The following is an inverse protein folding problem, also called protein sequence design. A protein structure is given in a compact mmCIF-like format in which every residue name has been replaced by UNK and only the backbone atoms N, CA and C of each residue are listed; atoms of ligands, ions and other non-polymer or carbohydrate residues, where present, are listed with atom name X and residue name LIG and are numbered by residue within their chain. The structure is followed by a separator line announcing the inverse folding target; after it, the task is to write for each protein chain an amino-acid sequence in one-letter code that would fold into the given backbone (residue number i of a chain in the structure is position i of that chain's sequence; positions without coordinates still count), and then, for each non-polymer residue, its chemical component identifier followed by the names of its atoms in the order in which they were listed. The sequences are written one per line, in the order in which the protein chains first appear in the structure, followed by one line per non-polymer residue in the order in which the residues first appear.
data_IF_800809984133
#
_entry.id   IF_800809984133
#
_cell.length_a   1.000
_cell.length_b   1.000
_cell.length_c   1.000
_cell.angle_alpha   90.00
_cell.angle_beta   90.00
_cell.angle_gamma   90.00
#
_symmetry.space_group_name_H-M   'P 1'
#
loop_
_entity.id
_entity.type
_entity.pdbx_description
1 polymer ?
#
# COMPACT_ATOMS: atom_id res chain seq x y z
N UNK A 1 -1.98 5.13 -28.78
CA UNK A 1 -2.56 6.02 -27.63
C UNK A 1 -2.04 5.64 -26.12
N UNK A 2 -1.91 6.58 -25.36
CA UNK A 2 -1.82 6.36 -24.19
C UNK A 2 -2.97 6.08 -23.39
N UNK A 3 -3.14 4.68 -22.61
CA UNK A 3 -3.77 4.00 -21.46
C UNK A 3 -3.39 5.06 -20.31
N UNK A 4 -4.68 5.46 -19.76
CA UNK A 4 -4.09 6.24 -18.60
C UNK A 4 -5.16 5.22 -17.06
N UNK A 5 -4.35 4.24 -16.64
CA UNK A 5 -4.48 3.27 -15.78
C UNK A 5 -4.61 3.69 -14.16
N UNK A 6 -5.99 3.47 -13.66
CA UNK A 6 -6.10 4.06 -12.54
C UNK A 6 -6.54 2.62 -11.81
N UNK A 7 -6.19 1.40 -11.73
CA UNK A 7 -6.25 0.44 -11.46
C UNK A 7 -5.68 0.30 -10.02
N UNK A 8 -6.35 -0.25 -9.10
CA UNK A 8 -5.96 0.30 -7.55
C UNK A 8 -4.80 -0.83 -6.88
N UNK A 9 -4.46 -2.04 -8.20
CA UNK A 9 -3.59 -3.31 -7.90
C UNK A 9 -3.77 -4.42 -8.24
N UNK A 10 -3.19 -5.34 -8.73
CA UNK A 10 -1.76 -4.36 -9.55
C UNK A 10 -2.03 -3.08 -10.33
N UNK A 11 -0.80 -2.10 -9.89
CA UNK A 11 -1.26 -0.76 -10.33
C UNK A 11 -0.35 -0.38 -11.22
N UNK A 12 -0.39 0.65 -11.87
CA UNK A 12 0.32 1.44 -12.81
C UNK A 12 2.04 1.18 -12.10
N UNK A 13 3.25 1.10 -13.05
CA UNK A 13 4.75 1.53 -12.98
C UNK A 13 5.13 2.16 -13.90
N UNK A 14 6.42 2.87 -13.41
CA UNK A 14 7.23 3.25 -14.66
C UNK A 14 7.47 2.87 -15.59
N UNK A 15 7.35 3.79 -16.85
CA UNK A 15 8.01 2.93 -18.20
C UNK A 15 9.49 2.63 -18.28
N UNK A 16 9.92 3.02 -17.90
CA UNK A 16 11.16 2.57 -17.69
C UNK A 16 11.83 1.61 -16.84
N UNK A 17 11.13 1.15 -15.72
CA UNK A 17 10.56 0.08 -15.03
C UNK A 17 10.38 -1.24 -15.69
N UNK A 18 9.56 -0.92 -16.96
CA UNK A 18 9.02 -1.96 -17.84
C UNK A 18 10.22 -2.27 -18.50
N UNK A 19 11.14 -1.29 -19.40
CA UNK A 19 11.69 -1.58 -20.24
C UNK A 19 13.03 -2.42 -19.57
N UNK A 20 14.01 -1.94 -18.26
CA UNK A 20 14.19 -2.64 -17.81
C UNK A 20 14.57 -4.03 -17.55
N UNK A 21 13.13 -4.18 -16.62
CA UNK A 21 12.67 -5.40 -15.93
C UNK A 21 12.23 -6.38 -17.39
N UNK A 22 12.34 -5.93 -18.65
CA UNK A 22 11.89 -6.57 -19.81
C UNK A 22 13.33 -6.85 -20.75
N UNK A 23 14.08 -6.17 -20.58
CA UNK A 23 15.71 -6.23 -20.85
C UNK A 23 15.89 -7.65 -20.15
N UNK A 24 15.84 -7.74 -18.81
CA UNK A 24 16.58 -8.72 -17.48
C UNK A 24 16.22 -10.32 -18.21
N UNK A 25 14.34 -9.92 -18.77
CA UNK A 25 14.05 -11.40 -18.81
C UNK A 25 14.35 -12.08 -19.89
N UNK A 26 15.41 -11.76 -20.95
CA UNK A 26 16.10 -11.87 -22.18
C UNK A 26 17.44 -12.27 -21.72
N UNK A 27 18.38 -11.10 -21.21
CA UNK A 27 19.53 -11.08 -20.53
C UNK A 27 19.66 -10.43 -19.51
N UNK A 28 20.07 -10.81 -17.96
CA UNK A 28 20.38 -10.04 -17.08
C UNK A 28 21.61 -9.99 -16.91
N UNK A 29 21.62 -9.10 -16.54
CA UNK A 29 23.32 -8.63 -16.24
C UNK A 29 24.80 -9.22 -17.18
N UNK A 30 24.14 -8.83 -18.46
CA UNK A 30 25.07 -9.94 -19.28
C UNK A 30 25.84 -11.25 -19.33
N UNK A 31 24.74 -11.74 -18.22
CA UNK A 31 25.08 -13.53 -18.10
C UNK A 31 24.71 -14.68 -19.07
N UNK A 32 23.94 -14.27 -20.02
CA UNK A 32 23.08 -15.19 -21.07
C UNK A 32 21.98 -15.75 -20.23
N UNK A 33 21.82 -15.63 -19.37
CA UNK A 33 20.62 -16.21 -18.53
C UNK A 33 19.55 -15.01 -18.45
N UNK A 34 17.92 -15.54 -18.26
CA UNK A 34 16.99 -14.25 -17.58
C UNK A 34 17.26 -14.24 -16.01
N UNK A 35 16.97 -13.13 -15.25
CA UNK A 35 16.74 -13.28 -14.01
C UNK A 35 15.88 -14.01 -13.48
N UNK A 36 14.84 -14.84 -14.02
CA UNK A 36 14.49 -15.62 -13.28
C UNK A 36 14.67 -16.84 -13.49
N UNK A 37 15.75 -17.37 -14.37
CA UNK A 37 16.63 -18.72 -14.25
C UNK A 37 17.56 -18.88 -13.76
N UNK A 38 17.91 -17.21 -12.76
CA UNK A 38 19.13 -17.25 -11.89
C UNK A 38 18.95 -17.84 -10.46
N UNK A 39 20.02 -18.72 -9.81
CA UNK A 39 19.69 -19.03 -8.37
C UNK A 39 19.54 -17.80 -7.63
N UNK A 40 18.65 -17.69 -6.60
CA UNK A 40 18.36 -16.75 -5.67
C UNK A 40 19.69 -16.31 -4.42
N UNK A 41 20.31 -17.66 -4.17
CA UNK A 41 22.20 -17.70 -3.99
C UNK A 41 22.94 -17.15 -4.43
N UNK A 42 22.88 -16.85 -6.12
CA UNK A 42 24.05 -16.23 -7.14
C UNK A 42 24.54 -15.15 -6.51
N UNK A 43 25.32 -14.75 -6.73
CA UNK A 43 25.90 -13.44 -6.06
C UNK A 43 25.17 -12.39 -6.74
N UNK A 44 25.14 -12.56 -8.40
CA UNK A 44 24.26 -11.56 -8.96
C UNK A 44 22.93 -11.08 -7.79
N UNK A 45 21.87 -12.11 -7.88
CA UNK A 45 20.92 -11.85 -7.03
C UNK A 45 21.28 -11.36 -5.54
N UNK A 46 21.95 -11.91 -5.14
CA UNK A 46 22.09 -10.91 -3.53
C UNK A 46 22.43 -10.18 -3.60
N UNK A 47 23.10 -9.56 -4.89
CA UNK A 47 23.17 -8.56 -5.02
C UNK A 47 21.76 -7.63 -5.41
N UNK A 48 21.08 -8.19 -5.82
CA UNK A 48 19.80 -7.17 -6.07
C UNK A 48 18.82 -7.26 -4.91
N UNK A 49 18.80 -8.52 -3.70
CA UNK A 49 18.31 -8.31 -2.72
C UNK A 49 18.25 -7.09 -1.76
N UNK A 50 20.14 -6.95 -1.58
CA UNK A 50 20.92 -6.25 -0.64
C UNK A 50 20.64 -4.65 -1.38
N UNK A 51 20.75 -4.88 -2.70
CA UNK A 51 20.14 -3.11 -3.18
C UNK A 51 18.90 -2.54 -2.89
N UNK A 52 17.94 -4.06 -2.90
CA UNK A 52 16.20 -3.41 -2.91
C UNK A 52 16.30 -3.04 -1.30
N UNK A 53 16.79 -3.63 0.12
CA UNK A 53 16.63 -3.32 1.25
C UNK A 53 17.52 -2.07 1.62
N UNK A 54 18.87 -1.97 0.73
CA UNK A 54 19.41 -0.40 1.07
C UNK A 54 19.06 0.45 0.41
N UNK A 55 17.79 0.39 -0.98
CA UNK A 55 17.08 1.34 -1.06
C UNK A 55 15.94 1.55 0.05
N UNK A 56 14.84 0.87 -0.10
CA UNK A 56 14.32 0.91 1.55
C UNK A 56 14.66 1.42 2.66
N UNK A 57 15.80 1.20 3.03
CA UNK A 57 16.47 2.27 4.21
C UNK A 57 16.13 3.53 4.47
N UNK A 58 16.82 4.08 2.52
CA UNK A 58 17.93 4.81 2.39
C UNK A 58 16.45 5.71 1.91
N UNK A 59 15.13 5.27 1.56
CA UNK A 59 13.92 6.29 1.36
C UNK A 59 13.37 6.42 2.25
N UNK A 60 13.25 5.62 3.38
CA UNK A 60 12.16 5.76 4.28
C UNK A 60 13.20 5.99 5.80
N UNK A 61 14.53 6.58 5.69
CA UNK A 61 15.41 6.60 6.39
C UNK A 61 14.98 6.05 7.64
N UNK A 62 15.63 3.81 7.42
CA UNK A 62 15.15 3.54 8.20
C UNK A 62 15.90 3.00 9.33
N UNK A 63 16.09 3.43 10.66
CA UNK A 63 16.64 3.17 11.78
C UNK A 63 17.28 1.46 12.03
N UNK A 64 18.52 1.34 12.27
CA UNK A 64 19.61 0.59 12.21
C UNK A 64 18.75 -0.52 13.65
N UNK A 65 17.48 -0.31 13.98
CA UNK A 65 17.09 -1.30 15.35
C UNK A 65 16.25 -1.85 14.44
N UNK A 66 15.68 -1.64 13.10
CA UNK A 66 14.83 -2.43 12.36
C UNK A 66 15.48 -3.05 11.02
N UNK A 67 14.65 -4.24 10.93
CA UNK A 67 15.17 -4.96 9.39
C UNK A 67 14.12 -5.02 8.43
N UNK A 68 14.27 -5.04 7.46
CA UNK A 68 13.55 -4.76 6.30
C UNK A 68 14.06 -6.31 5.72
N UNK A 69 12.59 -6.79 5.05
CA UNK A 69 12.37 -7.90 4.55
C UNK A 69 12.00 -8.16 3.18
N UNK A 70 11.99 -9.10 2.39
CA UNK A 70 10.74 -9.06 1.05
C UNK A 70 10.19 -10.44 1.30
N UNK A 71 9.38 -10.45 1.80
CA UNK A 71 8.67 -12.20 2.01
C UNK A 71 7.47 -11.98 0.87
N UNK A 72 6.99 -13.31 1.12
CA UNK A 72 5.68 -13.54 0.12
C UNK A 72 4.21 -13.77 0.70
N UNK A 73 3.25 -14.03 -0.27
CA UNK A 73 1.88 -13.87 0.60
C UNK A 73 0.87 -12.96 0.52
N UNK A 74 1.59 -11.53 0.11
CA UNK A 74 1.03 -9.94 0.56
C UNK A 74 0.60 -9.72 1.84
N UNK A 75 0.08 -8.47 1.70
CA UNK A 75 -0.69 -8.05 2.99
C UNK A 75 -1.54 -9.44 4.01
N UNK A 76 -2.18 -10.20 2.93
CA UNK A 76 -3.17 -11.48 3.67
C UNK A 76 -2.41 -12.03 4.42
N UNK A 77 -0.96 -12.30 4.47
CA UNK A 77 -0.09 -13.78 4.85
C UNK A 77 0.28 -12.59 6.02
N UNK A 78 0.64 -11.34 5.75
CA UNK A 78 0.97 -10.16 7.48
C UNK A 78 0.20 -10.53 8.26
N UNK A 79 -1.71 -10.66 7.95
CA UNK A 79 -1.65 -10.47 9.00
C UNK A 79 -2.24 -11.66 9.69
N UNK A 80 -1.84 -12.90 9.37
CA UNK A 80 -1.70 -14.25 10.54
C UNK A 80 -0.58 -13.93 10.72
N UNK A 81 0.77 -13.49 9.74
CA UNK A 81 2.11 -13.89 10.37
C UNK A 81 2.17 -12.83 11.39
N UNK A 82 1.45 -11.28 12.08
CA UNK A 82 1.76 -9.94 13.14
C UNK A 82 1.05 -11.08 14.26
N UNK A 83 -0.38 -11.68 14.32
CA UNK A 83 -0.87 -12.32 15.19
C UNK A 83 0.14 -13.45 15.63
N UNK A 84 0.64 -14.44 14.89
CA UNK A 84 1.52 -15.66 15.59
C UNK A 84 2.60 -14.53 16.33
N UNK A 85 3.35 -13.92 15.67
CA UNK A 85 4.88 -12.98 16.21
C UNK A 85 4.08 -12.06 17.75
N UNK A 86 3.36 -11.46 17.30
CA UNK A 86 3.55 -10.62 18.78
C UNK A 86 2.31 -10.98 19.87
N UNK A 87 0.62 -12.07 19.25
CA UNK A 87 0.28 -11.93 20.12
C UNK A 87 -0.19 -13.56 21.04
N UNK A 88 0.57 -12.96 22.12
CA UNK A 88 0.51 -13.70 23.52
C UNK A 88 -0.84 -14.42 23.56
N UNK A 89 -0.69 -15.86 24.45
CA UNK A 89 -1.89 -16.87 24.84
C UNK A 89 -2.52 -16.25 25.40
N UNK A 90 -2.15 -15.05 26.58
CA UNK A 90 -2.99 -14.48 27.46
C UNK A 90 -3.29 -13.10 27.25
N UNK A 91 -2.83 -12.33 26.16
CA UNK A 91 -2.57 -10.38 26.04
C UNK A 91 -3.85 -10.22 24.63
N UNK A 92 -3.95 -9.45 24.24
CA UNK A 92 -4.90 -9.37 23.52
C UNK A 92 -3.62 -8.51 22.29
N UNK A 93 -4.69 -8.18 21.13
CA UNK A 93 -4.11 -7.38 20.03
C UNK A 93 -5.55 -6.31 19.89
N UNK A 94 -5.24 -5.37 19.99
CA UNK A 94 -6.44 -3.52 19.47
C UNK A 94 -5.86 -3.45 18.08
N UNK A 95 -7.03 -3.44 17.18
CA UNK A 95 -7.44 -2.63 16.45
C UNK A 95 -8.00 -1.58 16.19
N UNK A 96 -7.61 -0.65 15.29
CA UNK A 96 -8.25 0.54 14.17
C UNK A 96 -8.80 0.65 13.27
N UNK A 97 -10.66 -0.22 13.36
CA UNK A 97 -11.72 -0.65 11.97
C UNK A 97 -11.76 0.56 10.85
N UNK A 98 -11.06 0.68 10.05
CA UNK A 98 -11.24 1.75 8.87
C UNK A 98 -11.57 1.37 7.57
N UNK A 99 -11.79 0.15 7.51
CA UNK A 99 -11.91 -0.71 6.32
C UNK A 99 -11.85 -1.80 6.44
N UNK A 100 -12.35 -2.25 5.20
CA UNK A 100 -12.56 -3.83 4.54
C UNK A 100 -10.86 -4.77 5.09
N UNK A 101 -9.60 -4.02 4.43
CA UNK A 101 -8.56 -4.47 4.96
C UNK A 101 -7.95 -4.66 6.76
N UNK A 102 -8.77 -3.85 7.39
CA UNK A 102 -8.24 -4.02 9.07
C UNK A 102 -9.66 -4.71 9.43
N UNK A 103 -10.36 -4.57 8.79
CA UNK A 103 -11.63 -5.57 9.54
C UNK A 103 -11.14 -7.29 9.09
N UNK A 104 -10.15 -7.76 7.90
CA UNK A 104 -9.80 -8.55 7.80
C UNK A 104 -8.21 -9.25 8.62
N UNK A 105 -7.41 -8.17 8.67
CA UNK A 105 -6.46 -8.24 9.90
C UNK A 105 -7.09 -8.10 11.37
N UNK A 106 -8.23 -7.98 11.75
CA UNK A 106 -8.26 -7.84 13.25
C UNK A 106 -9.47 -9.42 13.23
N UNK A 107 -9.80 -10.21 12.04
CA UNK A 107 -10.52 -11.25 12.05
C UNK A 107 -9.06 -12.56 12.02
N UNK A 108 -8.33 -12.35 10.93
CA UNK A 108 -6.81 -13.39 11.58
C UNK A 108 -6.86 -13.45 12.98
N UNK A 109 -6.60 -12.79 13.59
CA UNK A 109 -6.14 -12.23 15.04
C UNK A 109 -6.98 -12.87 15.55
N UNK A 110 -8.66 -12.61 15.66
CA UNK A 110 -9.54 -13.04 16.61
C UNK A 110 -9.99 -14.59 16.53
N UNK A 111 -9.10 -15.07 15.36
CA UNK A 111 -9.00 -16.59 14.97
C UNK A 111 -7.82 -17.60 15.60
N UNK A 112 -6.81 -16.24 16.18
CA UNK A 112 -6.06 -16.98 16.83
C UNK A 112 -5.50 -16.79 18.43
N UNK A 113 -6.42 -15.82 19.04
CA UNK A 113 -6.63 -15.13 20.39
C UNK A 113 -7.33 -14.22 20.68
N UNK A 114 -7.38 -13.57 21.55
CA UNK A 114 -7.97 -12.56 22.33
C UNK A 114 -7.30 -11.14 20.63
N UNK A 115 -8.47 -10.66 20.47
CA UNK A 115 -8.59 -9.54 19.93
C UNK A 115 -9.19 -8.13 19.75
N UNK A 116 -9.54 -7.09 20.21
CA UNK A 116 -10.31 -6.45 19.78
C UNK A 116 -10.05 -4.95 18.92
N UNK A 117 -11.52 -4.47 18.32
CA UNK A 117 -11.76 -3.42 17.52
C UNK A 117 -11.96 -2.17 18.85
N UNK A 118 -10.71 -1.40 19.07
CA UNK A 118 -10.99 0.18 19.57
C UNK A 118 -11.81 0.86 19.57
N UNK A 119 -11.96 1.13 18.08
CA UNK A 119 -12.40 2.37 16.97
C UNK A 119 -12.59 1.94 15.69
N UNK A 120 -14.09 1.95 15.27
CA UNK A 120 -14.49 1.83 13.82
C UNK A 120 -15.59 2.80 13.52
N UNK A 121 -14.94 3.04 11.76
CA UNK A 121 -15.47 4.18 11.40
C UNK A 121 -16.76 2.95 10.20
N UNK A 122 -17.08 2.24 10.70
CA UNK A 122 -18.24 1.58 9.85
C UNK A 122 -19.78 1.64 9.84
N UNK A 123 -20.22 2.63 11.12
CA UNK A 123 -21.31 3.28 11.06
C UNK A 123 -21.56 4.16 9.69
N UNK A 124 -20.44 4.73 9.41
CA UNK A 124 -20.54 5.96 8.61
C UNK A 124 -20.18 5.31 7.21
N UNK A 125 -19.73 3.61 6.85
CA UNK A 125 -19.40 3.08 5.80
C UNK A 125 -17.89 3.51 5.60
N UNK A 126 -17.42 3.62 6.45
CA UNK A 126 -15.76 4.04 6.45
C UNK A 126 -15.28 5.07 6.31
N UNK A 127 -16.35 6.20 6.06
CA UNK A 127 -15.88 7.42 5.44
C UNK A 127 -15.17 8.47 5.84
N UNK A 128 -14.97 7.98 7.09
CA UNK A 128 -13.64 8.98 8.37
C UNK A 128 -12.75 8.15 8.87
N UNK A 129 -11.33 9.23 9.52
CA UNK A 129 -10.84 8.28 10.25
C UNK A 129 -10.98 8.44 12.00
N UNK A 130 -11.39 7.44 12.91
CA UNK A 130 -11.84 7.02 13.80
C UNK A 130 -10.65 8.32 15.07
N UNK A 131 -10.70 9.16 15.40
CA UNK A 131 -10.12 10.01 16.40
C UNK A 131 -10.56 10.22 18.22
N UNK A 132 -9.69 10.45 18.96
CA UNK A 132 -10.34 10.44 20.55
C UNK A 132 -10.42 9.18 20.74
N UNK A 133 -9.75 7.64 20.48
CA UNK A 133 -10.02 6.55 21.09
C UNK A 133 -8.80 6.31 22.36
N UNK A 134 -9.29 5.50 23.12
CA UNK A 134 -7.86 5.16 24.01
C UNK A 134 -7.69 3.79 23.67
N UNK A 135 -6.27 3.60 23.41
CA UNK A 135 -5.48 2.38 23.30
C UNK A 135 -4.70 2.10 24.42
N UNK A 136 -4.98 0.88 25.06
CA UNK A 136 -4.41 -0.12 26.42
C UNK A 136 -2.76 -0.05 26.38
N UNK A 137 -2.22 0.82 26.77
CA UNK A 137 -0.68 0.81 26.84
C UNK A 137 0.09 -0.81 27.23
N UNK A 138 -0.99 -1.68 27.31
CA UNK A 138 -0.82 -3.39 27.67
C UNK A 138 -0.81 -4.16 26.61
N UNK A 139 -1.37 -3.62 25.96
CA UNK A 139 -1.96 -4.49 24.40
C UNK A 139 -0.56 -4.83 24.68
N UNK A 140 -0.66 -6.05 23.85
CA UNK A 140 0.54 -6.93 22.74
C UNK A 140 1.25 -5.85 21.33
N UNK A 141 -0.13 -6.04 20.81
CA UNK A 141 0.35 -4.54 20.21
C UNK A 141 -1.43 -4.16 19.53
N UNK A 142 -0.93 -2.75 18.91
CA UNK A 142 -2.23 -1.84 18.04
C UNK A 142 -1.43 -1.89 16.74
N UNK A 143 -2.82 -2.11 15.95
CA UNK A 143 -2.99 -2.45 14.70
C UNK A 143 -3.42 -1.26 13.80
N UNK A 144 -3.19 -0.77 12.56
CA UNK A 144 -4.10 0.58 11.44
C UNK A 144 -3.29 0.06 10.39
N UNK A 145 -4.52 0.42 9.73
CA UNK A 145 -4.13 0.64 7.95
C UNK A 145 -3.84 2.40 7.79
N UNK A 146 -3.28 2.45 7.18
CA UNK A 146 -2.78 4.09 6.79
C UNK A 146 -3.53 4.44 5.63
N UNK A 147 -3.79 3.70 4.68
CA UNK A 147 -4.54 4.21 3.68
C UNK A 147 -5.63 3.31 3.27
N UNK A 148 -6.93 3.66 3.07
CA UNK A 148 -7.76 2.80 2.90
C UNK A 148 -7.99 3.03 1.40
N UNK A 149 -7.74 1.87 0.57
CA UNK A 149 -7.45 1.54 -0.80
C UNK A 149 -9.43 1.81 -1.70
N UNK A 150 -10.10 0.98 -0.68
CA UNK A 150 -11.82 0.88 -1.46
C UNK A 150 -12.77 2.18 -0.59
N UNK A 151 -12.07 2.76 0.35
CA UNK A 151 -12.75 3.95 0.95
C UNK A 151 -12.31 5.08 0.62
N UNK A 152 -11.51 5.41 0.43
CA UNK A 152 -10.24 6.76 0.41
C UNK A 152 -10.17 7.59 0.85
N UNK A 153 -9.75 6.98 2.37
CA UNK A 153 -9.57 7.34 3.54
C UNK A 153 -8.02 7.54 3.97
N UNK A 154 -7.68 8.16 4.34
CA UNK A 154 -6.01 8.02 5.14
C UNK A 154 -5.44 8.32 6.37
N UNK A 155 -5.14 7.94 7.01
CA UNK A 155 -4.46 8.37 8.29
C UNK A 155 -3.62 9.32 8.09
N UNK A 156 -3.74 10.61 8.72
CA UNK A 156 -2.67 11.68 8.53
C UNK A 156 -1.95 11.95 9.68
N UNK A 157 -2.08 11.81 10.72
CA UNK A 157 -1.30 11.28 11.99
C UNK A 157 -1.62 10.40 12.71
N UNK A 158 -0.50 9.06 12.83
CA UNK A 158 -0.43 8.24 13.29
C UNK A 158 -0.57 7.96 14.93
N UNK A 159 -1.56 7.25 15.27
CA UNK A 159 -1.96 7.10 16.73
C UNK A 159 -0.27 7.03 17.73
N UNK A 160 -0.28 7.72 18.91
CA UNK A 160 0.85 7.70 20.04
C UNK A 160 0.35 6.74 20.83
N UNK A 161 1.13 5.63 21.16
CA UNK A 161 1.29 4.41 22.29
C UNK A 161 2.03 3.93 22.71
N UNK A 162 2.29 3.32 23.75
CA UNK A 162 3.43 2.65 24.39
C UNK A 162 3.42 1.04 24.23
N UNK A 163 2.50 0.31 23.66
CA UNK A 163 1.98 -0.61 22.78
C UNK A 163 2.26 -0.72 21.71
N UNK A 164 3.34 -1.86 21.31
CA UNK A 164 3.63 -1.95 19.78
C UNK A 164 2.94 -1.49 18.54
N UNK A 165 3.64 -0.67 17.77
CA UNK A 165 2.23 -0.34 16.35
C UNK A 165 3.05 -0.90 15.44
N UNK A 166 2.02 -1.12 14.99
CA UNK A 166 1.59 -2.33 13.54
C UNK A 166 1.13 -1.29 12.92
N UNK A 167 1.46 -1.57 11.56
CA UNK A 167 0.67 -0.44 9.96
C UNK A 167 0.83 -1.23 8.95
N UNK A 168 -0.39 -1.75 8.33
CA UNK A 168 -0.35 -1.61 6.91
C UNK A 168 -0.41 -0.48 6.18
N UNK A 169 0.54 -0.36 5.30
CA UNK A 169 1.04 0.89 4.72
C UNK A 169 1.04 0.17 3.07
N UNK A 170 0.32 -0.78 2.64
CA UNK A 170 0.66 -1.63 1.21
C UNK A 170 0.20 -0.18 -0.35
N UNK A 171 -0.70 0.32 0.35
CA UNK A 171 -1.43 1.59 -0.44
C UNK A 171 -1.16 2.95 -0.50
N UNK A 172 -0.09 3.39 0.31
CA UNK A 172 0.79 4.71 0.73
C UNK A 172 2.10 4.32 1.17
N UNK A 173 2.54 3.52 1.02
CA UNK A 173 4.14 3.45 1.74
C UNK A 173 5.11 3.49 0.23
N UNK A 174 5.81 4.64 0.50
CA UNK A 174 6.84 5.29 -0.16
C UNK A 174 6.37 7.15 -0.85
N UNK A 175 4.59 6.76 -0.43
CA UNK A 175 3.94 8.13 -1.20
C UNK A 175 4.37 9.43 -0.42
N UNK A 176 4.92 9.23 0.97
CA UNK A 176 5.26 10.57 2.01
C UNK A 176 6.43 10.03 2.93
N UNK A 177 7.06 10.85 3.28
CA UNK A 177 7.81 10.96 4.46
C UNK A 177 6.82 10.14 5.73
N UNK A 178 7.70 8.89 6.33
CA UNK A 178 6.95 8.63 7.53
C UNK A 178 8.29 8.41 8.12
N UNK A 179 7.90 8.19 9.70
CA UNK A 179 9.33 8.16 11.11
C UNK A 179 8.74 6.57 11.68
N UNK A 180 9.71 5.86 10.60
CA UNK A 180 9.51 4.61 10.85
C UNK A 180 9.72 4.35 12.28
N UNK A 181 10.72 4.88 13.42
CA UNK A 181 11.29 4.70 14.47
C UNK A 181 9.70 4.44 15.27
N UNK A 182 8.98 5.38 14.92
CA UNK A 182 7.74 4.96 15.80
C UNK A 182 6.60 3.37 15.60
N UNK A 183 7.22 2.41 14.42
CA UNK A 183 6.34 1.32 14.44
C UNK A 183 7.29 0.46 14.90
N UNK A 184 6.90 -0.94 15.81
CA UNK A 184 7.32 -2.28 15.72
C UNK A 184 7.34 -3.17 14.27
N UNK A 185 6.26 -2.52 13.64
CA UNK A 185 6.55 -3.58 12.29
C UNK A 185 5.18 -2.80 11.40
N UNK A 186 6.18 -2.07 10.10
CA UNK A 186 5.05 -1.73 8.95
C UNK A 186 5.24 -2.91 7.68
N UNK A 187 4.13 -2.96 6.94
CA UNK A 187 4.13 -3.95 5.92
C UNK A 187 3.53 -3.59 4.73
N UNK A 188 3.64 -3.78 3.36
CA UNK A 188 3.45 -3.54 2.50
C UNK A 188 3.00 -4.28 1.56
N UNK A 189 1.79 -5.16 0.92
CA UNK A 189 2.07 -5.47 -0.15
C UNK A 189 1.98 -4.32 -1.90
N UNK A 190 3.31 -5.53 -2.71
CA UNK A 190 4.15 -4.59 -3.60
C UNK A 190 3.40 -3.98 -4.53
N UNK A 191 2.40 -4.71 -5.03
CA UNK A 191 1.54 -4.55 -6.29
C UNK A 191 0.78 -3.49 -6.15
N UNK A 192 1.35 -2.07 -5.27
CA UNK A 192 0.44 -0.87 -5.37
C UNK A 192 1.63 0.18 -5.46
N UNK A 193 2.23 0.56 -4.32
CA UNK A 193 3.44 1.22 -4.56
C UNK A 193 4.53 1.01 -4.92
N UNK A 194 5.35 -0.16 -4.53
CA UNK A 194 6.18 -0.65 -4.73
C UNK A 194 6.98 -1.60 -5.97
N UNK A 195 5.86 -1.97 -6.57
CA UNK A 195 6.35 -3.18 -7.58
C UNK A 195 4.84 -4.19 -8.15
N UNK A 196 5.53 -5.22 -8.78
CA UNK A 196 4.66 -6.02 -9.14
C UNK A 196 3.92 -6.80 -7.73
N UNK A 197 2.71 -8.14 -8.06
CA UNK A 197 2.35 -8.95 -7.16
C UNK A 197 3.33 -9.90 -7.10
N UNK A 198 3.62 -10.64 -5.96
CA UNK A 198 4.29 -11.62 -5.62
C UNK A 198 5.43 -11.21 -3.97
N UNK A 199 5.64 -9.83 -4.28
CA UNK A 199 6.57 -9.38 -3.07
C UNK A 199 5.75 -8.65 -1.76
N UNK A 200 5.97 -8.75 -0.46
CA UNK A 200 5.88 -8.26 0.20
C UNK A 200 6.56 -7.33 1.11
N UNK A 201 6.63 -6.60 1.15
CA UNK A 201 8.00 -5.37 2.06
C UNK A 201 6.88 -5.55 3.16
N UNK A 202 8.25 -5.72 4.25
CA UNK A 202 8.16 -6.04 6.10
C UNK A 202 9.15 -4.89 6.27
N UNK A 203 9.24 -4.45 7.33
CA UNK A 203 9.89 -3.35 8.57
C UNK A 203 10.00 -3.69 9.19
N UNK A 204 10.73 -4.50 10.15
CA UNK A 204 10.12 -4.36 11.77
C UNK A 204 11.29 -4.06 12.68
N UNK A 205 10.68 -4.20 13.71
CA UNK A 205 11.98 -3.69 14.82
C UNK A 205 12.95 -5.42 15.75
N UNK A 206 14.08 -5.42 15.86
CA UNK A 206 14.62 -6.53 16.21
C UNK A 206 14.12 -6.82 17.58
N UNK A 207 14.21 -5.86 17.86
CA UNK A 207 13.68 -6.10 19.97
C UNK A 207 12.02 -6.32 20.22
N UNK A 208 11.42 -6.35 18.98
CA UNK A 208 10.02 -6.31 19.24
C UNK A 208 9.31 -7.95 19.12
N UNK A 209 10.30 -8.49 18.29
CA UNK A 209 10.16 -10.31 18.33
C UNK A 209 10.30 -10.89 19.24
N UNK A 210 9.66 -12.55 19.33
CA UNK A 210 9.99 -13.25 20.20
C UNK A 210 9.45 -13.42 21.43
N UNK A 211 8.41 -12.78 22.17
CA UNK A 211 7.59 -11.86 23.23
C UNK A 211 6.38 -12.44 22.81
N UNK A 212 5.81 -13.56 22.02
CA UNK A 212 4.39 -14.29 21.72
C UNK A 212 4.13 -15.41 22.41
N UNK A 213 5.70 -16.22 23.01
CA UNK A 213 5.27 -17.10 23.59
C UNK A 213 4.93 -18.67 22.93
N UNK A 214 4.17 -18.39 21.54
CA UNK A 214 3.72 -19.62 21.06
C UNK A 214 4.70 -19.90 20.32
N UNK A 215 4.03 -21.16 19.99
CA UNK A 215 4.93 -21.84 18.81
C UNK A 215 4.74 -21.07 17.71
N UNK A 216 5.58 -20.81 16.45
CA UNK A 216 5.55 -20.31 15.51
C UNK A 216 5.85 -21.20 14.18
N UNK A 217 4.91 -21.48 13.36
CA UNK A 217 5.55 -22.23 11.77
C UNK A 217 6.55 -21.39 11.58
N UNK A 218 7.89 -22.08 10.71
CA UNK A 218 9.33 -21.89 10.18
C UNK A 218 9.12 -20.86 9.88
N UNK A 219 8.17 -20.85 8.36
CA UNK A 219 7.72 -20.02 7.36
C UNK A 219 6.66 -18.33 8.35
N UNK A 220 6.07 -18.43 8.98
CA UNK A 220 5.20 -17.52 9.50
C UNK A 220 6.31 -16.74 10.85
N UNK A 221 7.56 -17.26 11.15
CA UNK A 221 8.44 -16.88 12.12
C UNK A 221 9.21 -15.72 11.61
N UNK A 222 8.96 -14.20 11.45
CA UNK A 222 10.05 -13.04 11.15
C UNK A 222 11.59 -13.40 11.65
N UNK A 223 12.03 -13.90 12.86
CA UNK A 223 12.89 -14.15 13.07
C UNK A 223 13.88 -14.89 12.21
N UNK A 224 13.06 -16.20 11.21
CA UNK A 224 13.66 -16.98 10.57
C UNK A 224 14.21 -16.32 9.42
N UNK A 225 13.21 -15.24 8.83
CA UNK A 225 13.43 -14.48 7.33
C UNK A 225 14.99 -13.54 7.56
N UNK A 226 14.41 -13.12 9.23
CA UNK A 226 15.90 -11.98 9.35
C UNK A 226 17.25 -13.35 9.41
N UNK A 227 16.98 -13.82 10.20
CA UNK A 227 18.30 -14.74 9.98
C UNK A 227 18.97 -15.00 8.57
N UNK A 228 17.87 -15.18 7.65
CA UNK A 228 18.55 -15.64 5.94
C UNK A 228 18.16 -13.78 5.09
N UNK A 229 17.88 -13.04 5.52
CA UNK A 229 17.69 -12.00 4.73
C UNK A 229 17.21 -11.73 3.27
N UNK A 230 16.05 -12.64 4.54
CA UNK A 230 14.80 -12.79 3.09
C UNK A 230 14.95 -14.00 2.32
N UNK A 231 15.79 -14.65 2.08
CA UNK A 231 15.93 -16.06 1.46
C UNK A 231 16.33 -17.35 2.52
N UNK A 232 15.45 -17.45 2.96
CA UNK A 232 15.14 -18.74 4.10
C UNK A 232 14.86 -19.90 2.81
N UNK A 233 13.45 -19.64 1.93
CA UNK A 233 13.32 -20.11 0.55
C UNK A 233 13.44 -19.15 -0.35
N UNK A 234 13.24 -19.76 -1.09
CA UNK A 234 13.45 -19.17 -2.86
C UNK A 234 12.26 -17.43 -2.63
N UNK A 235 12.70 -16.93 -2.91
CA UNK A 235 12.14 -15.64 -3.05
C UNK A 235 11.16 -15.52 -3.86
N UNK A 236 10.63 -14.19 -3.94
CA UNK A 236 9.82 -14.03 -5.73
C UNK A 236 10.26 -13.09 -6.38
N UNK A 237 12.07 -13.84 -6.69
CA UNK A 237 13.18 -13.19 -7.84
C UNK A 237 12.48 -12.30 -8.44
N UNK A 238 11.76 -11.78 -9.22
CA UNK A 238 11.33 -11.16 -10.27
C UNK A 238 10.40 -9.73 -9.48
N UNK A 239 9.91 -10.52 -8.78
CA UNK A 239 9.09 -9.71 -8.00
C UNK A 239 10.02 -8.28 -7.12
N UNK A 240 10.57 -9.08 -6.75
CA UNK A 240 11.61 -8.36 -5.88
C UNK A 240 12.75 -7.44 -6.80
N UNK A 241 13.18 -8.02 -7.76
CA UNK A 241 14.05 -7.29 -9.08
C UNK A 241 13.02 -5.95 -9.29
N UNK A 242 12.34 -6.19 -9.85
CA UNK A 242 11.48 -5.33 -10.23
C UNK A 242 10.70 -3.82 -9.41
N UNK A 243 10.93 -4.27 -7.88
CA UNK A 243 10.60 -3.60 -6.88
C UNK A 243 11.82 -2.76 -6.45
N UNK A 244 13.16 -3.31 -6.21
CA UNK A 244 14.47 -2.98 -6.79
C UNK A 244 14.69 -1.23 -7.66
N UNK A 245 14.05 -2.03 -8.99
CA UNK A 245 13.87 -0.64 -9.95
C UNK A 245 13.00 0.09 -9.76
N UNK A 246 11.96 -0.22 -9.31
CA UNK A 246 10.93 1.19 -9.01
C UNK A 246 11.76 2.05 -7.94
N UNK A 247 12.33 1.44 -6.68
CA UNK A 247 12.67 1.97 -5.94
C UNK A 247 13.80 2.98 -6.28
N UNK A 248 14.59 2.84 -7.55
CA UNK A 248 16.04 3.07 -7.99
C UNK A 248 14.89 4.09 -8.78
N UNK A 249 14.12 4.18 -9.30
CA UNK A 249 13.40 5.13 -10.16
C UNK A 249 12.76 6.05 -9.23
N UNK A 250 12.35 6.08 -8.10
CA UNK A 250 11.58 6.62 -6.88
C UNK A 250 12.71 7.65 -6.70
N UNK A 251 14.46 7.24 -6.19
CA UNK A 251 15.33 7.43 -5.68
C UNK A 251 15.64 8.55 -7.16
N UNK A 252 15.53 8.14 -8.02
CA UNK A 252 16.57 8.97 -9.59
C UNK A 252 15.49 10.73 -9.66
N UNK A 253 13.92 10.23 -9.00
CA UNK A 253 13.17 11.29 -9.29
C UNK A 253 12.90 12.11 -7.64
N UNK A 254 13.59 12.28 -6.93
CA UNK A 254 13.70 12.97 -5.89
C UNK A 254 13.43 12.53 -5.07
N UNK A 255 12.86 10.72 -4.42
CA UNK A 255 12.49 10.30 -3.68
C UNK A 255 11.50 10.58 -2.71
N UNK A 256 11.01 10.04 -1.49
CA UNK A 256 9.62 9.86 -0.84
C UNK A 256 8.97 11.80 -0.55
N UNK A 257 10.41 12.69 -0.56
CA UNK A 257 9.39 14.08 -0.71
C UNK A 257 9.24 14.89 -1.91
N UNK A 258 9.75 14.33 -3.00
CA UNK A 258 9.19 14.33 -4.50
C UNK A 258 7.90 14.17 -4.73
N UNK A 259 7.82 12.75 -4.33
CA UNK A 259 6.75 12.14 -4.32
C UNK A 259 5.50 12.52 -3.62
N UNK A 260 5.72 13.11 -2.57
CA UNK A 260 4.83 13.54 -2.01
C UNK A 260 4.38 14.79 -2.68
N UNK A 261 5.02 15.32 -2.60
CA UNK A 261 4.68 16.92 -3.28
C UNK A 261 3.93 16.59 -4.87
N UNK A 262 4.21 15.77 -5.83
CA UNK A 262 3.61 15.00 -6.81
C UNK A 262 2.38 14.48 -6.54
N UNK A 263 1.72 13.82 -5.41
CA UNK A 263 0.60 12.94 -4.87
C UNK A 263 -0.13 14.11 -4.16
N UNK A 264 0.42 15.14 -3.42
CA UNK A 264 -0.74 16.12 -3.37
C UNK A 264 -1.41 17.19 -4.61
N UNK A 265 -0.35 17.34 -5.61
CA UNK A 265 -1.09 17.92 -6.86
C UNK A 265 -2.01 17.35 -7.53
N UNK A 266 -1.52 15.70 -7.88
CA UNK A 266 -2.67 15.05 -8.20
C UNK A 266 -3.82 15.06 -7.52
N UNK A 267 -4.02 14.55 -5.89
CA UNK A 267 -5.16 14.85 -5.16
C UNK A 267 -5.98 15.84 -5.30
N UNK A 268 -5.11 17.17 -5.26
CA UNK A 268 -5.53 18.44 -5.34
C UNK A 268 -6.56 18.43 -6.47
N UNK A 269 -5.96 18.78 -7.73
CA UNK A 269 -6.46 18.55 -9.12
C UNK A 269 -7.61 18.10 -9.25
N UNK A 270 -7.88 16.22 -8.72
CA UNK A 270 -8.74 15.88 -8.93
C UNK A 270 -10.60 16.13 -7.91
N UNK A 271 -9.97 15.92 -6.64
CA UNK A 271 -10.40 16.87 -5.53
C UNK A 271 -11.27 18.10 -5.63
N UNK A 272 -10.59 19.28 -6.05
CA UNK A 272 -10.83 20.52 -6.55
C UNK A 272 -12.43 20.23 -7.75
N UNK A 273 -11.85 19.17 -8.44
CA UNK A 273 -13.46 19.14 -9.82
C UNK A 273 -14.02 18.19 -9.26
N UNK A 274 -14.17 17.04 -7.98
CA UNK A 274 -15.05 16.59 -7.77
C UNK A 274 -16.04 17.44 -6.45
N UNK A 275 -15.77 18.83 -5.67
CA UNK A 275 -15.67 19.10 -4.75
C UNK A 275 -16.66 20.58 -5.47
N UNK A 276 -16.21 20.85 -6.95
CA UNK A 276 -16.57 22.27 -7.83
C UNK A 276 -17.95 21.77 -8.32
N UNK A 277 -17.52 20.59 -9.20
CA UNK A 277 -18.83 19.70 -9.77
C UNK A 277 -19.77 19.32 -9.15
N UNK A 278 -20.79 19.71 -9.35
CA UNK A 278 -22.47 19.52 -9.11
C UNK A 278 -22.75 18.10 -9.08
N UNK A 279 -22.39 17.16 -10.43
CA UNK A 279 -22.80 16.29 -10.53
C UNK A 279 -21.76 14.78 -9.80
N UNK A 280 -21.05 15.55 -8.91
CA UNK A 280 -20.33 14.08 -8.48
C UNK A 280 -19.93 14.89 -7.43
N UNK A 281 -19.62 13.98 -6.14
CA UNK A 281 -19.54 14.13 -4.49
C UNK A 281 -18.71 12.84 -4.12
N UNK A 282 -17.80 13.37 -3.59
CA UNK A 282 -16.51 12.59 -2.54
C UNK A 282 -17.21 11.86 -1.75
N UNK A 283 -16.52 10.47 -1.39
CA UNK A 283 -17.41 9.27 -0.29
C UNK A 283 -16.31 9.50 1.21
N UNK A 284 -15.21 9.95 1.06
CA UNK A 284 -14.65 10.46 2.38
C UNK A 284 -14.66 11.70 2.78
N UNK A 285 -14.86 11.86 4.41
CA UNK A 285 -14.47 13.10 5.17
C UNK A 285 -12.98 14.05 4.56
N UNK A 286 -13.89 15.18 4.24
CA UNK A 286 -12.49 16.09 3.66
C UNK A 286 -10.92 16.23 4.28
N UNK A 287 -11.15 16.14 5.33
CA UNK A 287 -10.01 15.95 6.46
C UNK A 287 -9.10 14.74 5.93
N UNK A 288 -10.26 13.57 5.92
CA UNK A 288 -9.20 12.17 5.97
C UNK A 288 -9.19 11.76 4.96
N UNK A 289 -9.59 12.43 3.38
CA UNK A 289 -8.84 12.01 1.79
C UNK A 289 -7.77 11.30 1.86
N UNK A 290 -7.59 10.38 0.73
CA UNK A 290 -6.40 9.97 0.77
C UNK A 290 -5.94 10.48 -0.41
N UNK A 291 -4.61 10.83 -0.56
CA UNK A 291 -3.71 11.30 -1.46
C UNK A 291 -3.25 9.88 -2.83
N UNK A 292 -4.03 8.89 -2.40
CA UNK A 292 -3.31 7.78 -2.69
C UNK A 292 -4.85 7.30 -3.61
N UNK A 293 -6.13 7.27 -3.50
CA UNK A 293 -7.23 6.78 -3.59
C UNK A 293 -8.21 7.79 -3.28
N UNK A 294 -8.76 8.40 -4.67
CA UNK A 294 -9.78 9.61 -4.56
C UNK A 294 -11.17 8.76 -4.92
N UNK A 295 -11.99 8.40 -3.66
CA UNK A 295 -13.19 7.78 -4.51
C UNK A 295 -14.65 8.58 -4.27
N UNK A 296 -15.02 8.87 -5.40
CA UNK A 296 -16.67 9.82 -5.85
C UNK A 296 -17.81 9.05 -6.61
N UNK A 297 -18.82 9.53 -5.96
CA UNK A 297 -20.10 8.97 -6.95
C UNK A 297 -20.31 9.87 -8.05
N UNK A 298 -21.59 9.52 -8.46
CA UNK A 298 -22.34 10.65 -9.88
C UNK A 298 -23.70 10.87 -8.37
N UNK A 299 -24.13 12.60 -8.85
CA UNK A 299 -25.48 12.76 -7.85
C UNK A 299 -26.48 11.69 -8.42
N UNK A 300 -26.58 11.65 -9.64
CA UNK A 300 -27.33 11.39 -10.33
C UNK A 300 -27.23 9.63 -11.15
N UNK A 301 -26.88 8.45 -10.63
CA UNK A 301 -26.22 7.66 -11.53
C UNK A 301 -26.68 7.33 -12.15
N UNK A 302 -28.23 7.49 -12.52
CA UNK A 302 -29.06 7.03 -13.57
C UNK A 302 -29.23 8.02 -14.72
N UNK A 303 -29.15 8.55 -14.65
CA UNK A 303 -29.17 10.17 -15.54
C UNK A 303 -27.74 9.94 -16.42
N UNK A 304 -25.97 9.77 -15.48
CA UNK A 304 -25.19 10.47 -15.85
C UNK A 304 -24.29 9.24 -16.22
N UNK A 305 -24.36 8.29 -15.48
CA UNK A 305 -23.24 7.05 -15.63
C UNK A 305 -23.03 6.08 -16.92
N UNK A 306 -24.26 6.12 -18.31
CA UNK A 306 -23.83 5.57 -19.66
C UNK A 306 -23.00 6.83 -20.41
N UNK A 307 -23.17 8.18 -20.11
CA UNK A 307 -22.44 8.76 -20.90
C UNK A 307 -21.27 9.12 -20.23
N UNK A 308 -20.98 9.06 -18.65
CA UNK A 308 -19.79 9.12 -17.64
C UNK A 308 -18.73 8.15 -18.92
N UNK A 309 -19.34 6.94 -18.43
CA UNK A 309 -18.32 5.56 -18.81
C UNK A 309 -18.29 5.40 -20.32
N UNK A 310 -18.59 5.77 -20.77
CA UNK A 310 -18.57 5.74 -22.77
C UNK A 310 -17.46 7.23 -22.81
N UNK A 311 -17.39 8.05 -22.30
CA UNK A 311 -16.48 9.34 -22.09
C UNK A 311 -14.97 8.74 -21.78
N UNK A 312 -14.98 7.82 -20.66
CA UNK A 312 -14.29 7.16 -19.94
C UNK A 312 -13.05 6.47 -20.54
N UNK A 313 -14.18 5.34 -21.43
CA UNK A 313 -13.66 4.76 -22.23
C UNK A 313 -13.34 5.37 -23.53
N UNK A 314 -13.68 6.30 -24.24
CA UNK A 314 -12.80 6.99 -25.16
C UNK A 314 -11.65 7.50 -25.46
N UNK A 315 -11.58 8.24 -24.17
CA UNK A 315 -10.77 8.79 -23.83
C UNK A 315 -9.00 7.74 -23.38
N UNK A 316 -9.65 6.46 -22.96
CA UNK A 316 -8.56 4.85 -22.45
C UNK A 316 -8.28 5.40 -21.37
N UNK A 317 -9.28 5.78 -20.63
CA UNK A 317 -9.25 6.11 -19.47
C UNK A 317 -9.74 4.24 -18.41
N UNK A 318 -8.69 3.99 -17.81
CA UNK A 318 -8.96 2.49 -16.99
C UNK A 318 -8.97 2.30 -15.79
N UNK A 319 -9.86 1.07 -15.60
CA UNK A 319 -9.08 0.97 -13.89
C UNK A 319 -10.27 1.83 -12.86
N UNK A 320 -10.72 2.60 -13.37
CA UNK A 320 -11.61 3.67 -12.52
C UNK A 320 -13.02 3.45 -12.00
N UNK A 321 -14.00 1.99 -12.33
CA UNK A 321 -14.41 1.67 -11.40
C UNK A 321 -14.65 1.56 -10.03
N UNK A 322 -15.61 2.04 -8.59
CA UNK A 322 -15.53 1.91 -7.67
C UNK A 322 -15.29 0.54 -7.24
N UNK A 323 -15.09 0.04 -6.20
CA UNK A 323 -15.38 -1.35 -5.05
C UNK A 323 -16.61 -1.30 -5.59
N UNK A 324 -17.06 -2.68 -5.15
CA UNK A 324 -18.41 -3.16 -5.53
C UNK A 324 -19.33 -2.97 -3.78
N UNK A 325 -18.11 -2.47 -3.17
CA UNK A 325 -18.63 -2.38 -1.14
C UNK A 325 -18.67 -0.70 -1.47
N UNK A 326 -18.54 0.05 -2.31
CA UNK A 326 -19.03 1.48 -2.41
C UNK A 326 -19.51 1.96 -3.42
N UNK A 327 -19.44 0.89 -4.61
CA UNK A 327 -20.06 1.74 -6.03
C UNK A 327 -19.32 2.81 -6.59
N UNK A 328 -19.82 3.55 -7.46
CA UNK A 328 -19.16 4.83 -8.09
C UNK A 328 -17.91 4.50 -8.49
N UNK A 329 -16.99 5.32 -8.42
CA UNK A 329 -15.57 5.36 -9.47
C UNK A 329 -14.21 5.51 -7.94
N UNK A 330 -13.16 5.17 -8.21
CA UNK A 330 -12.45 4.83 -7.24
C UNK A 330 -10.94 5.58 -8.43
N UNK A 331 -10.48 6.24 -8.27
CA UNK A 331 -9.21 6.51 -8.77
C UNK A 331 -7.85 6.65 -7.98
N UNK A 332 -7.22 5.66 -8.60
CA UNK A 332 -6.12 5.60 -8.17
C UNK A 332 -4.78 5.90 -8.47
N UNK A 333 -4.20 6.88 -7.81
CA UNK A 333 -3.28 7.97 -8.12
C UNK A 333 -1.70 7.71 -7.75
N UNK A 334 -0.97 5.92 -7.50
CA UNK A 334 -0.20 6.05 -6.73
C UNK A 334 1.15 6.87 -7.45
N UNK A 335 2.01 6.94 -6.79
CA UNK A 335 3.28 7.42 -7.53
C UNK A 335 3.95 7.36 -9.06
N UNK A 336 3.44 6.48 -9.67
CA UNK A 336 3.97 6.23 -11.08
C UNK A 336 2.85 7.03 -11.85
N UNK A 337 1.98 7.12 -11.63
CA UNK A 337 0.99 8.47 -12.44
C UNK A 337 1.52 9.62 -12.33
N UNK A 338 1.14 9.88 -13.31
CA UNK A 338 1.50 11.13 -14.30
C UNK A 338 0.34 11.92 -13.48
N UNK A 339 0.59 13.33 -13.72
CA UNK A 339 -0.41 14.50 -13.86
C UNK A 339 -1.89 14.63 -14.52
N UNK A 340 -0.73 14.77 -16.06
CA UNK A 340 -1.76 14.54 -17.44
C UNK A 340 -2.84 13.47 -17.44
N UNK A 341 -2.46 12.23 -16.82
CA UNK A 341 -3.66 10.86 -16.99
C UNK A 341 -4.57 11.51 -15.43
N UNK A 342 -4.20 11.99 -14.50
CA UNK A 342 -5.38 12.48 -13.74
C UNK A 342 -6.02 13.99 -14.33
N UNK A 343 -5.81 14.62 -14.81
CA UNK A 343 -6.12 15.86 -15.63
C UNK A 343 -6.91 15.41 -16.98
N UNK A 344 -6.47 14.11 -17.29
CA UNK A 344 -7.83 13.47 -18.56
C UNK A 344 -9.02 13.09 -17.80
N UNK A 345 -8.77 12.69 -16.71
CA UNK A 345 -9.94 12.02 -15.97
C UNK A 345 -10.79 13.69 -15.46
N UNK A 346 -10.13 14.32 -15.43
CA UNK A 346 -10.55 15.52 -14.51
C UNK A 346 -11.68 16.59 -15.89
N UNK A 347 -11.13 16.37 -16.70
CA UNK A 347 -11.35 17.13 -18.76
C UNK A 347 -12.42 16.36 -18.53
N UNK A 348 -12.30 15.17 -18.22
CA UNK A 348 -14.15 13.83 -18.53
C UNK A 348 -15.28 14.61 -17.87
N UNK A 349 -14.45 14.62 -16.27
CA UNK A 349 -15.56 15.57 -15.54
C UNK A 349 -16.15 16.73 -15.97
N UNK A 350 -15.04 18.09 -15.97
CA UNK A 350 -16.25 18.65 -16.36
C UNK A 350 -16.29 19.06 -18.29
N UNK A 351 -15.92 17.98 -19.14
CA UNK A 351 -17.02 18.00 -20.60
C UNK A 351 -18.49 16.95 -19.89
N UNK A 352 -18.27 16.06 -19.05
CA UNK A 352 -19.70 15.65 -18.46
C UNK A 352 -20.60 16.83 -18.08
N UNK A 353 -19.93 18.03 -17.24
CA UNK A 353 -21.06 18.76 -16.80
C UNK A 353 -21.83 19.73 -17.85
N UNK A 354 -20.63 20.10 -19.08
CA UNK A 354 -21.04 20.91 -20.30
C UNK A 354 -22.29 20.23 -21.15
N UNK A 355 -22.49 18.66 -20.98
CA UNK A 355 -23.23 18.46 -21.76
C UNK A 355 -24.60 18.38 -20.79
N UNK A 356 -24.59 18.66 -19.66
CA UNK A 356 -25.94 18.55 -18.80
C UNK A 356 -25.61 20.10 -17.78
#
# INVERSE_FOLDING_TARGET
MKTHNFSAGPCILPQEVFKEASESLINFDNLGLSVIEISHRSKSFVAVMDEAVALVKDQLQVPDTHEVLFLQGGASMQFAMLAFNFLSENGKGQYLDTGAWSSKAYKEAAGLGNAEVVASSKDANYNYIPKGYAIDDNADYFHCTSNNTIYGTQIKEFPQTEAPLICDMSSDIFSRPVDVSKFDLIYAGAQKNLGPAGATLVIVKKGALGKSGRYIPTMLDYNTHISKGSMFNTPPVFSVYVSMLTLRWLKANGGVEAAQQRNEEKAALLYNEIDRNPLFVGTAAVEDRSTMNACFLLNDEAAHKETFDAMIAEKNISGVNGHRSVGGYRASMYNAMDLDSVAALVDCMKELENKF
#
